data_IF_577332661864
#
_entry.id   IF_577332661864
#
_cell.length_a   1.000
_cell.length_b   1.000
_cell.length_c   1.000
_cell.angle_alpha   90.00
_cell.angle_beta   90.00
_cell.angle_gamma   90.00
#
_symmetry.space_group_name_H-M   'P 1'
#
loop_
_entity.id
_entity.type
_entity.pdbx_description
1 polymer ?
#
# COMPACT_ATOMS: atom_id res chain seq x y z
N UNK A 1 16.28 15.43 -22.88
CA UNK A 1 15.39 15.37 -21.97
C UNK A 1 14.09 15.80 -22.45
N UNK A 2 13.99 16.28 -23.63
CA UNK A 2 12.53 16.60 -24.18
C UNK A 2 11.81 15.37 -24.88
N UNK A 3 12.28 14.63 -24.98
CA UNK A 3 11.80 13.01 -25.81
C UNK A 3 10.98 12.63 -24.67
N UNK A 4 11.36 12.51 -23.35
CA UNK A 4 10.87 11.84 -22.15
C UNK A 4 9.69 12.12 -21.98
N UNK A 5 9.39 13.86 -21.95
CA UNK A 5 8.35 14.04 -21.49
C UNK A 5 6.90 13.89 -22.59
N UNK A 6 7.04 13.34 -23.61
CA UNK A 6 6.19 13.30 -24.47
C UNK A 6 4.98 11.87 -24.42
N UNK A 7 6.23 10.91 -23.35
CA UNK A 7 5.80 9.49 -23.40
C UNK A 7 4.79 9.43 -22.31
N UNK A 8 4.45 10.24 -21.22
CA UNK A 8 3.37 9.89 -20.75
C UNK A 8 2.09 10.89 -20.24
N UNK A 9 1.76 11.72 -21.89
CA UNK A 9 1.17 12.80 -21.78
C UNK A 9 0.14 12.06 -22.73
N UNK A 10 -1.61 11.75 -21.72
CA UNK A 10 -2.52 11.47 -22.64
C UNK A 10 -3.44 12.59 -22.92
N UNK A 11 -3.95 12.48 -23.79
CA UNK A 11 -5.28 13.77 -24.69
C UNK A 11 -6.43 12.92 -23.98
N UNK A 12 -7.40 13.67 -22.95
CA UNK A 12 -8.57 13.28 -22.68
C UNK A 12 -9.71 13.57 -24.05
N UNK A 13 -9.12 14.59 -24.71
CA UNK A 13 -10.03 14.31 -26.07
C UNK A 13 -9.45 14.80 -27.15
N UNK A 14 -9.02 13.55 -27.88
CA UNK A 14 -8.05 13.14 -28.82
C UNK A 14 -8.21 13.55 -29.95
N UNK A 15 -9.97 13.66 -30.20
CA UNK A 15 -10.45 13.79 -31.42
C UNK A 15 -11.03 15.51 -31.74
N UNK A 16 -10.34 16.15 -30.84
CA UNK A 16 -10.30 17.43 -30.83
C UNK A 16 -9.21 17.95 -31.52
N UNK A 17 -8.51 17.33 -31.60
CA UNK A 17 -6.97 17.65 -32.28
C UNK A 17 -7.34 17.70 -34.06
N UNK A 18 -8.80 16.92 -34.53
CA UNK A 18 -8.85 16.84 -35.71
C UNK A 18 -9.40 18.55 -36.29
N UNK A 19 -9.83 19.13 -35.54
CA UNK A 19 -10.02 21.37 -35.36
C UNK A 19 -8.72 21.25 -36.15
N UNK A 20 -7.40 21.01 -35.77
CA UNK A 20 -5.95 21.24 -36.48
C UNK A 20 -5.71 21.03 -38.60
N UNK A 21 -7.22 20.65 -38.90
CA UNK A 21 -7.53 20.40 -40.31
C UNK A 21 -8.23 22.09 -40.38
N UNK A 22 -8.67 22.54 -39.82
CA UNK A 22 -9.02 24.13 -40.20
C UNK A 22 -7.87 25.08 -40.49
N UNK A 23 -6.56 24.59 -39.72
CA UNK A 23 -5.35 25.56 -40.09
C UNK A 23 -4.76 25.98 -41.61
N UNK A 24 -4.88 24.77 -42.22
CA UNK A 24 -4.10 24.47 -43.73
C UNK A 24 -5.23 25.20 -44.42
N UNK A 25 -6.45 25.12 -44.01
CA UNK A 25 -7.39 25.97 -45.05
C UNK A 25 -7.32 27.85 -44.76
N UNK A 26 -7.57 27.85 -43.31
CA UNK A 26 -7.21 28.92 -43.32
C UNK A 26 -5.94 29.89 -44.02
N UNK A 27 -4.58 28.96 -44.05
CA UNK A 27 -3.72 29.46 -44.91
C UNK A 27 -3.71 29.70 -45.98
N UNK A 28 -4.27 28.13 -46.56
CA UNK A 28 -4.84 28.57 -48.33
C UNK A 28 -5.68 29.58 -48.26
N UNK A 29 -6.77 30.08 -48.01
CA UNK A 29 -7.58 31.14 -47.97
C UNK A 29 -6.72 32.27 -47.81
N UNK A 30 -6.20 32.66 -46.87
CA UNK A 30 -4.94 33.80 -47.00
C UNK A 30 -3.71 33.72 -47.81
N UNK A 31 -3.10 32.89 -48.56
CA UNK A 31 -2.49 33.32 -49.63
C UNK A 31 -2.78 33.13 -50.65
N UNK A 32 -4.74 33.03 -50.79
CA UNK A 32 -5.34 33.20 -52.04
C UNK A 32 -5.72 34.83 -51.92
N UNK A 33 -6.21 34.97 -50.73
CA UNK A 33 -6.76 36.82 -51.01
C UNK A 33 -5.36 37.57 -50.81
N UNK A 34 -4.27 37.26 -50.61
CA UNK A 34 -3.26 38.14 -50.60
C UNK A 34 -2.81 38.75 -51.77
N UNK A 35 -3.33 38.24 -53.42
CA UNK A 35 -3.49 39.31 -54.19
C UNK A 35 -4.64 40.05 -54.97
N UNK A 36 -5.68 39.69 -53.66
CA UNK A 36 -6.56 40.89 -53.80
C UNK A 36 -7.29 41.99 -52.83
N UNK A 37 -5.91 41.89 -52.17
CA UNK A 37 -5.96 42.57 -50.61
C UNK A 37 -4.69 43.72 -51.24
N UNK A 38 -3.57 43.58 -52.00
CA UNK A 38 -2.97 44.60 -52.23
C UNK A 38 -3.48 45.67 -53.00
N UNK A 39 -4.17 46.33 -52.24
CA UNK A 39 -4.49 48.02 -52.96
C UNK A 39 -3.27 48.25 -53.74
N UNK A 40 -3.16 48.32 -55.37
CA UNK A 40 -2.44 48.89 -56.57
C UNK A 40 -2.84 49.99 -56.42
N UNK A 41 -1.96 50.85 -56.12
CA UNK A 41 -2.19 52.44 -56.85
C UNK A 41 -1.05 52.01 -57.67
N UNK A 42 -1.82 52.75 -59.15
CA UNK A 42 -1.03 52.77 -60.11
C UNK A 42 -0.37 53.99 -60.23
N UNK A 43 1.20 54.21 -59.87
CA UNK A 43 2.39 55.51 -60.05
C UNK A 43 2.64 55.30 -61.49
N UNK A 44 2.89 56.45 -61.73
CA UNK A 44 3.11 56.43 -63.28
C UNK A 44 5.14 56.37 -63.09
N UNK A 45 5.85 56.57 -62.37
CA UNK A 45 7.33 56.48 -62.06
C UNK A 45 7.80 56.15 -60.59
N UNK A 46 8.19 54.43 -60.85
CA UNK A 46 8.69 53.48 -59.36
C UNK A 46 10.22 53.93 -59.40
N UNK A 47 10.40 54.34 -60.00
CA UNK A 47 11.97 54.86 -60.15
C UNK A 47 12.81 55.19 -58.71
N UNK A 48 11.89 55.68 -57.91
CA UNK A 48 12.34 56.50 -56.90
C UNK A 48 12.47 55.76 -55.55
N UNK A 49 11.68 54.31 -55.75
CA UNK A 49 10.82 53.33 -55.06
C UNK A 49 11.83 52.00 -54.87
N UNK A 50 12.85 51.70 -55.73
CA UNK A 50 13.85 50.71 -56.37
C UNK A 50 15.18 50.92 -54.90
N UNK A 51 14.76 49.97 -54.07
CA UNK A 51 15.85 49.53 -53.20
C UNK A 51 15.21 50.32 -51.79
N UNK A 52 14.39 50.54 -51.35
CA UNK A 52 13.55 50.49 -49.93
C UNK A 52 13.05 49.42 -49.43
N UNK A 53 13.80 48.39 -48.87
CA UNK A 53 13.06 47.36 -48.15
C UNK A 53 12.94 47.97 -46.51
N UNK A 54 11.40 48.10 -46.40
CA UNK A 54 10.65 48.32 -45.69
C UNK A 54 10.56 47.18 -44.72
N UNK A 55 11.15 47.84 -43.17
CA UNK A 55 11.08 46.12 -42.14
C UNK A 55 9.65 46.20 -41.98
N UNK A 56 8.26 47.20 -41.61
CA UNK A 56 7.05 46.94 -41.56
C UNK A 56 6.45 46.23 -42.91
N UNK A 57 6.64 46.25 -44.07
CA UNK A 57 6.90 45.23 -44.94
C UNK A 57 7.03 43.86 -45.05
N UNK A 58 8.18 43.76 -44.64
CA UNK A 58 8.24 42.14 -44.36
C UNK A 58 7.16 41.59 -42.98
N UNK A 59 7.28 42.87 -41.97
CA UNK A 59 6.90 42.28 -40.91
C UNK A 59 4.99 42.02 -41.13
N UNK A 60 4.53 42.39 -42.47
CA UNK A 60 2.59 42.44 -42.22
C UNK A 60 1.92 41.24 -42.51
N UNK A 61 2.83 39.99 -42.14
CA UNK A 61 1.90 38.41 -41.80
C UNK A 61 2.39 38.12 -40.36
N UNK A 62 2.94 38.90 -39.69
CA UNK A 62 3.37 38.83 -38.34
C UNK A 62 1.91 38.29 -37.25
N UNK A 63 1.13 38.57 -37.54
CA UNK A 63 -0.18 38.85 -36.56
C UNK A 63 -1.00 38.01 -37.53
N UNK A 64 -0.69 37.05 -38.93
CA UNK A 64 -1.48 36.16 -39.34
C UNK A 64 -1.03 34.99 -38.45
N UNK A 65 0.46 34.95 -38.71
CA UNK A 65 1.74 34.10 -37.43
C UNK A 65 1.06 33.68 -36.06
N UNK A 66 1.01 34.80 -35.55
CA UNK A 66 0.27 34.73 -34.51
C UNK A 66 -0.84 33.92 -33.70
N UNK A 67 -1.87 34.29 -34.95
CA UNK A 67 -3.35 33.85 -34.66
C UNK A 67 -3.34 31.82 -35.09
N UNK A 68 -2.57 32.65 -36.56
CA UNK A 68 -2.43 30.89 -36.63
C UNK A 68 -1.73 29.59 -35.54
N UNK A 69 -0.34 30.11 -34.76
CA UNK A 69 -0.35 29.90 -33.23
C UNK A 69 -1.00 29.92 -32.14
N UNK A 70 -1.60 30.71 -32.19
CA UNK A 70 -2.54 30.85 -30.85
C UNK A 70 -3.87 29.50 -31.02
N UNK A 71 -4.76 29.63 -32.61
CA UNK A 71 -5.41 28.57 -32.68
C UNK A 71 -4.81 27.15 -32.56
N UNK A 72 -3.34 27.08 -32.61
CA UNK A 72 -2.79 25.67 -32.71
C UNK A 72 -2.86 25.27 -31.42
N UNK A 73 -2.14 26.11 -30.17
CA UNK A 73 -2.05 26.51 -29.34
C UNK A 73 -3.45 25.75 -28.02
N UNK A 74 -4.29 26.51 -28.61
CA UNK A 74 -5.96 26.88 -28.23
C UNK A 74 -6.64 25.48 -28.47
N UNK A 75 -6.42 24.21 -29.90
CA UNK A 75 -6.68 23.22 -29.74
C UNK A 75 -6.02 22.25 -28.90
N UNK A 76 -4.77 22.72 -29.06
CA UNK A 76 -3.56 21.18 -28.21
C UNK A 76 -4.93 21.45 -26.91
N UNK A 77 -4.49 23.20 -26.19
CA UNK A 77 -4.98 22.90 -24.81
C UNK A 77 -6.56 22.65 -24.62
N UNK A 78 -7.23 22.76 -25.81
CA UNK A 78 -8.82 21.83 -25.76
C UNK A 78 -8.59 20.39 -25.63
N UNK A 79 -7.62 19.97 -26.21
CA UNK A 79 -7.67 18.47 -26.53
C UNK A 79 -7.15 18.18 -24.86
N UNK A 80 -6.49 18.72 -23.86
CA UNK A 80 -6.63 18.80 -22.45
C UNK A 80 -5.75 17.70 -22.41
N UNK A 81 -4.23 17.81 -22.43
CA UNK A 81 -3.16 16.98 -22.47
C UNK A 81 -2.71 17.01 -21.11
N UNK A 82 -3.11 15.81 -20.15
CA UNK A 82 -2.87 15.45 -18.77
C UNK A 82 -1.61 13.95 -18.94
N UNK A 83 -1.12 14.48 -17.51
CA UNK A 83 0.08 13.59 -17.58
C UNK A 83 -0.65 12.16 -16.30
N UNK A 84 -0.27 10.21 -16.49
CA UNK A 84 -1.30 9.83 -15.94
C UNK A 84 0.22 9.33 -15.30
N UNK A 85 -0.64 9.81 -13.64
CA UNK A 85 0.37 9.04 -12.56
C UNK A 85 -0.55 7.34 -12.04
N UNK A 86 0.48 6.82 -11.99
CA UNK A 86 -0.70 5.90 -11.55
C UNK A 86 0.51 5.44 -10.20
N UNK A 87 -0.38 6.36 -9.36
CA UNK A 87 0.10 5.66 -7.60
C UNK A 87 -1.03 4.20 -7.42
N UNK A 88 0.23 3.03 -7.09
CA UNK A 88 -0.26 1.77 -6.82
C UNK A 88 -0.23 2.32 -5.24
N UNK A 89 -1.42 2.78 -4.96
CA UNK A 89 -1.96 2.81 -3.31
C UNK A 89 -2.47 1.17 -3.14
N UNK A 90 -1.20 0.81 -2.82
CA UNK A 90 -1.95 -1.17 -2.03
C UNK A 90 -2.73 -0.39 -0.78
N UNK A 91 -4.04 -0.08 -1.39
CA UNK A 91 -5.62 -0.22 -0.44
C UNK A 91 -5.67 -1.31 -0.07
N UNK A 92 -4.78 -2.20 0.08
CA UNK A 92 -4.98 -3.31 1.41
C UNK A 92 -5.17 -2.65 2.63
N UNK A 93 -6.98 -2.78 2.87
CA UNK A 93 -7.08 -2.41 4.44
C UNK A 93 -5.82 -4.08 4.95
N UNK A 94 -4.92 -3.33 5.65
CA UNK A 94 -4.01 -4.27 6.70
C UNK A 94 -4.68 -5.88 7.42
N UNK A 95 -4.36 -6.39 7.33
CA UNK A 95 -4.42 -7.46 8.34
C UNK A 95 -4.52 -6.46 9.88
N UNK A 96 -5.50 -6.89 10.79
CA UNK A 96 -5.23 -6.74 12.34
C UNK A 96 -4.86 -8.06 12.99
N UNK A 97 -3.44 -8.18 13.27
CA UNK A 97 -3.26 -9.39 13.63
C UNK A 97 -2.70 -9.11 15.34
N UNK A 98 -2.92 -10.09 16.13
CA UNK A 98 -2.40 -10.44 17.44
C UNK A 98 -1.81 -12.04 17.60
N UNK A 99 -0.86 -11.66 17.44
CA UNK A 99 0.27 -12.83 18.05
C UNK A 99 0.19 -13.13 19.57
N UNK A 100 0.22 -14.13 20.09
CA UNK A 100 -0.11 -14.36 21.63
C UNK A 100 0.30 -16.03 21.78
N UNK A 101 1.77 -15.27 22.72
CA UNK A 101 2.51 -16.36 23.33
C UNK A 101 2.45 -16.52 24.61
N UNK A 102 2.17 -17.85 24.23
CA UNK A 102 3.03 -18.91 25.65
C UNK A 102 3.92 -18.86 26.17
N UNK A 103 3.92 -18.27 27.71
CA UNK A 103 4.86 -18.34 28.21
C UNK A 103 5.20 -19.04 29.23
N UNK A 104 4.35 -20.27 29.61
CA UNK A 104 4.55 -20.63 30.95
C UNK A 104 5.61 -21.70 30.61
N UNK A 105 5.81 -22.15 31.79
CA UNK A 105 7.20 -22.88 32.10
C UNK A 105 7.50 -24.55 31.12
N UNK A 106 6.50 -25.03 30.38
CA UNK A 106 6.55 -26.20 29.34
C UNK A 106 6.93 -25.58 28.08
N UNK A 107 7.12 -24.25 28.17
CA UNK A 107 7.65 -23.75 26.42
C UNK A 107 9.31 -23.56 26.93
N UNK A 108 9.71 -23.86 27.95
CA UNK A 108 11.09 -23.86 28.03
C UNK A 108 11.84 -25.19 27.75
N UNK A 109 11.21 -25.93 27.18
CA UNK A 109 11.28 -27.28 27.00
C UNK A 109 12.40 -27.08 25.66
N UNK A 110 13.25 -28.26 25.41
CA UNK A 110 14.52 -28.49 24.33
C UNK A 110 14.20 -29.15 23.40
N UNK A 111 12.77 -29.77 23.12
CA UNK A 111 13.01 -30.69 22.27
C UNK A 111 13.14 -29.93 20.64
N UNK A 112 12.76 -28.05 21.17
CA UNK A 112 13.18 -27.33 20.13
C UNK A 112 14.79 -26.80 20.69
N UNK A 113 14.98 -26.41 19.66
CA UNK A 113 16.34 -25.51 19.98
C UNK A 113 16.72 -24.48 19.42
N UNK A 114 17.05 -23.88 20.90
CA UNK A 114 17.42 -23.58 21.70
C UNK A 114 16.32 -24.30 22.40
N UNK A 115 14.99 -23.52 22.68
CA UNK A 115 14.01 -24.03 23.37
C UNK A 115 12.85 -24.22 22.47
N UNK A 116 11.77 -24.30 22.85
CA UNK A 116 10.09 -23.91 22.40
C UNK A 116 10.21 -22.61 22.25
N UNK A 117 10.04 -21.53 23.26
CA UNK A 117 9.40 -20.21 23.09
C UNK A 117 10.62 -19.61 22.29
N UNK A 118 12.24 -20.09 22.53
CA UNK A 118 12.89 -19.02 21.40
C UNK A 118 12.93 -19.48 20.69
N UNK A 119 12.80 -20.68 19.54
CA UNK A 119 11.95 -20.75 18.46
C UNK A 119 11.24 -20.28 17.84
N UNK A 120 10.02 -20.31 18.80
CA UNK A 120 8.74 -19.57 18.30
C UNK A 120 8.85 -17.69 18.02
N UNK A 121 9.51 -17.21 19.33
CA UNK A 121 10.22 -15.91 18.40
C UNK A 121 10.86 -15.54 16.99
N UNK A 122 11.68 -16.65 17.18
CA UNK A 122 13.03 -16.19 16.38
C UNK A 122 11.67 -16.75 14.62
N UNK A 123 10.87 -17.66 14.16
CA UNK A 123 10.59 -17.40 13.57
C UNK A 123 9.12 -16.57 13.29
N UNK A 124 8.57 -16.08 14.57
CA UNK A 124 7.58 -14.86 14.62
C UNK A 124 8.13 -13.45 14.33
N UNK A 125 9.29 -12.99 14.73
CA UNK A 125 10.27 -12.13 14.48
C UNK A 125 10.11 -12.15 12.33
N UNK A 126 10.69 -13.28 12.53
CA UNK A 126 11.10 -13.55 10.56
C UNK A 126 9.54 -13.13 10.03
N UNK A 127 8.47 -14.02 10.54
CA UNK A 127 7.39 -13.64 9.59
C UNK A 127 6.39 -12.22 9.55
N UNK A 128 6.90 -11.31 11.15
CA UNK A 128 6.72 -9.77 11.18
C UNK A 128 7.80 -9.03 9.69
N UNK A 129 8.64 -9.45 10.26
CA UNK A 129 9.63 -8.93 9.13
C UNK A 129 8.84 -8.86 7.92
N UNK A 130 8.30 -9.64 7.13
CA UNK A 130 7.65 -9.77 5.89
C UNK A 130 6.43 -9.33 5.97
N UNK A 131 5.71 -8.51 6.65
CA UNK A 131 4.27 -8.09 6.60
C UNK A 131 4.13 -6.80 6.71
N UNK A 132 4.26 -6.06 5.29
CA UNK A 132 4.45 -4.60 4.90
C UNK A 132 2.98 -4.61 4.99
N UNK A 133 2.49 -3.14 5.74
CA UNK A 133 1.07 -2.24 5.70
C UNK A 133 -0.23 -3.23 6.67
N UNK A 134 0.56 -4.50 7.67
CA UNK A 134 -0.28 -5.12 8.23
C UNK A 134 -0.23 -4.15 9.67
N UNK A 135 -0.70 -4.82 11.03
CA UNK A 135 -0.73 -4.22 11.81
C UNK A 135 -0.91 -5.71 13.22
N UNK A 136 0.01 -5.25 13.98
CA UNK A 136 0.60 -6.44 14.68
C UNK A 136 0.57 -5.87 15.90
N UNK A 137 -0.02 -6.69 16.71
CA UNK A 137 -0.24 -6.44 18.53
C UNK A 137 0.77 -8.16 18.78
N UNK A 138 1.55 -7.30 20.05
CA UNK A 138 1.98 -8.96 20.87
C UNK A 138 0.89 -8.99 22.34
N UNK A 139 0.45 -10.12 22.25
CA UNK A 139 -0.40 -10.27 23.51
C UNK A 139 0.45 -11.96 24.34
N UNK A 140 1.18 -11.83 25.51
CA UNK A 140 1.60 -12.98 26.21
C UNK A 140 0.89 -13.62 27.73
N UNK A 141 0.47 -14.77 27.53
CA UNK A 141 0.19 -15.46 28.96
C UNK A 141 0.91 -16.42 29.43
N UNK A 142 0.21 -16.45 30.50
CA UNK A 142 0.86 -17.89 31.26
C UNK A 142 -0.50 -18.11 32.22
N UNK A 143 -0.39 -17.97 34.17
CA UNK A 143 -1.92 -18.36 34.41
C UNK A 143 -3.06 -16.40 34.73
N UNK A 144 -1.95 -15.31 34.19
CA UNK A 144 -2.79 -14.25 33.72
C UNK A 144 -1.99 -14.18 32.02
N UNK A 145 -3.21 -12.80 31.73
CA UNK A 145 -2.16 -12.42 30.61
C UNK A 145 -2.03 -10.82 30.03
N UNK A 146 -1.13 -10.41 29.26
CA UNK A 146 -0.43 -9.43 29.17
C UNK A 146 -0.15 -9.15 27.61
N UNK A 147 -1.23 -7.70 27.46
CA UNK A 147 -0.54 -6.96 26.20
C UNK A 147 0.81 -6.31 26.53
N UNK A 148 1.61 -6.79 25.67
CA UNK A 148 3.16 -6.61 25.64
C UNK A 148 3.81 -5.59 24.86
N UNK A 149 2.56 -5.72 23.44
CA UNK A 149 2.65 -4.40 22.16
C UNK A 149 1.32 -4.28 21.83
N UNK A 150 0.79 -2.81 22.24
CA UNK A 150 -0.17 -3.24 21.42
C UNK A 150 -0.45 -2.63 20.11
N UNK A 151 -1.40 -2.81 19.44
CA UNK A 151 -1.66 -3.45 17.75
C UNK A 151 -1.26 -1.79 17.10
N UNK A 152 -0.11 -2.18 16.46
CA UNK A 152 0.54 -0.84 15.48
C UNK A 152 1.35 -1.52 14.12
N UNK A 153 1.63 -0.80 13.38
CA UNK A 153 1.99 -0.44 11.97
C UNK A 153 3.42 -0.53 11.94
N UNK A 154 4.06 -0.01 13.17
CA UNK A 154 5.54 -0.20 13.28
C UNK A 154 5.98 -1.60 13.86
N UNK A 155 6.29 -2.29 12.75
CA UNK A 155 7.27 -3.64 12.88
C UNK A 155 8.41 -3.71 13.45
N UNK A 156 9.17 -2.59 13.52
CA UNK A 156 10.38 -2.99 14.53
C UNK A 156 10.03 -2.62 15.86
N UNK A 157 8.96 -1.90 16.40
CA UNK A 157 8.48 -2.07 17.73
C UNK A 157 8.16 -3.61 18.33
N UNK A 158 7.36 -3.99 17.22
CA UNK A 158 6.85 -5.31 17.25
C UNK A 158 8.08 -6.19 17.38
N UNK A 159 9.13 -6.66 16.90
CA UNK A 159 9.98 -7.23 16.91
C UNK A 159 10.85 -7.05 18.27
N UNK A 160 11.40 -5.57 17.96
CA UNK A 160 11.97 -5.43 19.26
C UNK A 160 11.17 -5.70 20.56
N UNK A 161 9.77 -6.14 20.91
CA UNK A 161 8.86 -6.54 21.62
C UNK A 161 9.24 -7.96 21.99
N UNK A 162 9.06 -8.87 20.59
CA UNK A 162 8.96 -10.32 20.86
C UNK A 162 10.59 -10.78 20.80
N UNK A 163 11.77 -9.85 21.07
CA UNK A 163 12.60 -10.27 21.42
C UNK A 163 12.83 -10.38 22.87
N UNK A 164 12.41 -9.63 23.31
CA UNK A 164 12.24 -9.35 24.91
C UNK A 164 11.64 -10.28 25.89
N UNK A 165 10.20 -11.15 24.98
CA UNK A 165 9.72 -12.31 25.87
C UNK A 165 10.97 -12.97 26.27
N UNK A 166 10.66 -13.39 27.74
CA UNK A 166 11.24 -14.18 28.80
C UNK A 166 10.06 -15.25 29.14
N UNK A 167 10.83 -16.42 29.62
CA UNK A 167 9.72 -17.03 30.07
C UNK A 167 10.16 -16.85 32.14
N UNK A 168 8.42 -16.72 32.16
CA UNK A 168 8.31 -16.74 33.87
C UNK A 168 8.44 -14.54 34.14
N UNK A 169 8.58 -14.09 32.66
CA UNK A 169 8.12 -13.09 32.55
C UNK A 169 6.87 -12.06 33.86
N UNK A 170 5.69 -13.10 33.90
CA UNK A 170 4.27 -12.76 34.94
C UNK A 170 4.40 -13.46 35.70
N UNK A 171 5.33 -13.91 36.98
CA UNK A 171 5.38 -13.91 38.01
C UNK A 171 4.44 -15.08 38.66
N UNK A 172 3.60 -15.94 37.36
CA UNK A 172 2.78 -16.73 37.64
C UNK A 172 2.54 -17.64 37.54
N UNK A 173 2.74 -18.88 37.62
CA UNK A 173 3.04 -20.83 37.17
C UNK A 173 1.53 -20.61 36.65
N UNK A 174 1.26 -21.29 35.23
CA UNK A 174 0.33 -22.15 34.93
C UNK A 174 0.12 -21.50 33.14
N UNK A 175 -1.01 -22.37 32.84
CA UNK A 175 -1.28 -21.82 31.25
C UNK A 175 -2.94 -21.83 31.18
N UNK A 176 -3.14 -20.04 31.37
CA UNK A 176 -4.67 -19.96 31.13
C UNK A 176 -4.79 -19.74 29.52
N UNK A 177 -5.28 -20.27 28.42
CA UNK A 177 -5.35 -20.34 27.02
C UNK A 177 -6.78 -19.33 27.05
N UNK A 178 -7.88 -19.07 27.95
CA UNK A 178 -8.82 -18.39 27.25
C UNK A 178 -8.75 -17.01 27.89
N UNK A 179 -7.96 -16.47 29.20
CA UNK A 179 -7.69 -15.40 29.50
C UNK A 179 -6.30 -14.88 27.67
N UNK A 180 -5.64 -15.08 27.95
CA UNK A 180 -4.54 -15.12 26.76
C UNK A 180 -5.50 -14.87 25.14
N UNK A 181 -6.81 -15.45 24.44
CA UNK A 181 -7.39 -15.21 23.69
C UNK A 181 -8.47 -14.01 24.14
N UNK A 182 -8.78 -13.76 24.97
CA UNK A 182 -9.96 -12.92 25.40
C UNK A 182 -8.97 -11.74 25.72
N UNK A 183 -7.97 -11.22 25.90
CA UNK A 183 -7.28 -9.95 25.73
C UNK A 183 -6.86 -9.99 24.51
N UNK A 184 -6.22 -10.91 23.69
CA UNK A 184 -5.84 -10.41 22.25
C UNK A 184 -8.00 -10.36 21.52
N UNK A 185 -8.51 -10.89 21.66
CA UNK A 185 -9.71 -10.36 21.26
C UNK A 185 -10.07 -8.70 21.32
N UNK A 186 -9.33 -8.36 22.73
CA UNK A 186 -10.56 -7.14 23.27
C UNK A 186 -9.25 -6.37 22.25
N UNK A 187 -8.15 -6.48 22.33
CA UNK A 187 -6.83 -5.85 21.26
C UNK A 187 -7.79 -5.49 19.96
N UNK A 188 -8.44 -6.60 19.54
CA UNK A 188 -8.66 -6.83 18.16
C UNK A 188 -9.97 -6.18 17.79
N UNK A 189 -10.93 -5.89 18.97
CA UNK A 189 -12.48 -5.65 18.89
C UNK A 189 -12.53 -3.82 18.74
N UNK A 190 -11.68 -3.14 18.37
CA UNK A 190 -11.87 -1.83 18.09
C UNK A 190 -10.93 -1.47 16.40
N UNK A 191 -10.52 -2.37 16.04
CA UNK A 191 -9.92 -2.51 14.93
C UNK A 191 -10.37 -2.20 13.76
N UNK A 192 -10.10 -1.46 13.06
CA UNK A 192 -10.98 -1.19 11.48
C UNK A 192 -10.70 -2.04 10.37
N UNK A 193 -9.57 -2.80 10.57
CA UNK A 193 -9.60 -4.13 8.95
C UNK A 193 -10.62 -4.75 9.32
N UNK A 194 -10.75 -5.10 7.63
CA UNK A 194 -11.42 -5.81 7.47
C UNK A 194 -11.51 -7.69 7.87
N UNK A 195 -9.69 -8.23 7.51
CA UNK A 195 -9.52 -8.96 8.60
C UNK A 195 -8.98 -9.32 9.95
N UNK A 196 -9.46 -9.56 10.93
CA UNK A 196 -8.74 -10.07 12.25
C UNK A 196 -8.53 -11.24 12.43
N UNK A 197 -7.40 -10.87 12.91
CA UNK A 197 -6.85 -12.84 13.08
C UNK A 197 -5.70 -12.73 14.57
N UNK A 198 -6.05 -13.56 15.00
CA UNK A 198 -5.16 -14.30 16.32
C UNK A 198 -4.22 -15.37 15.86
N UNK A 199 -3.04 -15.50 15.94
CA UNK A 199 -2.45 -16.86 16.24
C UNK A 199 -1.82 -16.76 17.14
N UNK A 200 -2.23 -18.17 17.89
CA UNK A 200 -1.85 -18.51 19.36
C UNK A 200 -1.01 -19.66 19.00
N UNK A 201 0.32 -19.07 20.05
CA UNK A 201 1.31 -20.13 20.16
C UNK A 201 1.24 -20.79 21.30
N UNK A 202 1.30 -22.43 21.78
CA UNK A 202 0.87 -22.80 23.01
C UNK A 202 1.46 -24.40 22.91
N UNK A 203 1.79 -25.01 24.12
CA UNK A 203 2.07 -26.13 23.89
C UNK A 203 0.69 -27.17 24.42
N UNK A 204 -0.60 -26.11 24.50
CA UNK A 204 -2.19 -26.76 24.66
C UNK A 204 -2.34 -27.62 25.60
N UNK A 205 -1.77 -27.58 26.62
CA UNK A 205 -2.18 -27.29 28.00
C UNK A 205 -2.59 -26.40 28.64
N UNK A 206 -4.09 -26.40 28.72
CA UNK A 206 -5.00 -25.55 29.57
C UNK A 206 -4.84 -25.62 31.19
N UNK A 207 -4.29 -25.15 31.91
CA UNK A 207 -4.42 -25.41 33.31
C UNK A 207 -5.61 -24.90 33.88
N UNK A 208 -6.52 -24.03 33.58
CA UNK A 208 -7.04 -22.65 33.46
C UNK A 208 -7.66 -21.48 33.73
N UNK A 209 -7.81 -20.83 34.21
CA UNK A 209 -7.38 -19.04 34.04
C UNK A 209 -8.89 -18.80 34.14
N UNK A 210 -9.16 -17.19 34.60
CA UNK A 210 -10.36 -16.34 34.98
C UNK A 210 -11.72 -16.68 34.14
N UNK A 211 -11.02 -16.99 32.50
CA UNK A 211 -11.89 -16.36 31.18
C UNK A 211 -11.43 -18.19 31.21
N UNK A 212 -12.72 -19.08 31.21
CA UNK A 212 -12.24 -20.53 30.26
C UNK A 212 -12.49 -20.14 28.84
N UNK A 213 -12.13 -20.96 27.79
CA UNK A 213 -11.59 -21.11 26.21
C UNK A 213 -12.87 -20.77 25.81
N UNK A 214 -13.86 -21.62 26.18
CA UNK A 214 -15.42 -21.13 25.41
C UNK A 214 -15.69 -19.75 25.37
N UNK A 215 -15.46 -19.24 26.78
CA UNK A 215 -15.93 -17.99 27.06
C UNK A 215 -15.40 -16.99 25.35
N UNK A 216 -13.79 -17.18 25.50
CA UNK A 216 -12.94 -16.59 24.60
C UNK A 216 -13.32 -17.01 23.04
N UNK A 217 -13.47 -18.09 22.67
CA UNK A 217 -14.13 -18.38 21.36
C UNK A 217 -15.14 -17.90 21.07
N UNK A 218 -16.16 -17.70 22.06
CA UNK A 218 -17.27 -16.71 21.72
C UNK A 218 -17.44 -15.61 21.44
N UNK A 219 -16.49 -14.69 21.87
CA UNK A 219 -15.79 -13.46 22.16
C UNK A 219 -15.15 -13.04 20.90
N UNK A 220 -14.33 -14.21 20.25
CA UNK A 220 -13.46 -14.10 19.18
C UNK A 220 -14.85 -13.97 17.87
N UNK A 221 -15.98 -15.08 17.80
CA UNK A 221 -16.92 -15.04 16.68
C UNK A 221 -18.12 -13.75 16.97
N UNK A 222 -18.37 -13.33 18.19
CA UNK A 222 -18.44 -12.13 18.02
C UNK A 222 -18.27 -10.72 17.78
N UNK A 223 -16.34 -11.02 17.57
CA UNK A 223 -16.06 -9.95 16.98
C UNK A 223 -15.48 -10.20 15.39
N UNK A 224 -15.74 -11.31 14.90
CA UNK A 224 -15.42 -11.97 13.68
C UNK A 224 -13.90 -11.76 13.68
N UNK A 225 -13.11 -12.64 14.85
CA UNK A 225 -12.04 -12.36 14.90
C UNK A 225 -11.71 -14.35 14.58
N UNK A 226 -10.70 -14.11 13.70
CA UNK A 226 -10.34 -15.67 13.57
C UNK A 226 -9.07 -16.60 14.17
N UNK A 227 -8.90 -17.47 14.69
CA UNK A 227 -8.11 -18.07 15.40
C UNK A 227 -7.00 -19.21 14.79
N UNK A 228 -5.99 -18.70 14.61
CA UNK A 228 -5.00 -20.10 14.54
C UNK A 228 -4.27 -20.34 15.73
N UNK A 229 -4.70 -21.26 15.43
CA UNK A 229 -4.14 -22.28 16.83
C UNK A 229 -2.61 -23.07 16.39
N UNK A 230 -1.41 -22.90 16.46
CA UNK A 230 -0.06 -23.51 16.63
C UNK A 230 -0.01 -24.09 17.64
N UNK A 231 0.07 -25.60 17.60
CA UNK A 231 0.22 -26.38 18.87
C UNK A 231 1.80 -26.52 18.50
N UNK A 232 2.84 -26.07 19.94
CA UNK A 232 4.20 -26.33 19.40
C UNK A 232 4.39 -28.03 20.60
N UNK A 233 5.23 -28.81 20.32
CA UNK A 233 5.48 -29.43 20.70
C UNK A 233 6.11 -31.27 19.59
N UNK A 234 7.27 -31.59 20.59
CA UNK A 234 7.32 -32.82 19.71
C UNK A 234 7.10 -34.19 20.38
N UNK A 235 6.47 -35.28 19.54
CA UNK A 235 5.92 -36.36 19.99
C UNK A 235 6.87 -37.20 21.34
N UNK A 236 8.34 -36.80 20.74
CA UNK A 236 9.27 -37.59 21.28
C UNK A 236 9.17 -37.18 23.03
N UNK A 237 9.64 -38.57 23.81
CA UNK A 237 10.36 -38.36 24.98
C UNK A 237 11.24 -37.45 25.64
N UNK A 238 11.20 -36.38 26.50
CA UNK A 238 11.72 -35.68 26.76
C UNK A 238 12.39 -36.06 28.01
N UNK A 239 13.93 -35.78 28.36
CA UNK A 239 14.81 -36.06 29.51
C UNK A 239 14.53 -35.23 30.23
N UNK A 240 13.20 -35.18 31.36
CA UNK A 240 13.37 -34.01 32.17
C UNK A 240 14.13 -34.13 33.45
N UNK A 241 15.58 -33.10 33.68
CA UNK A 241 16.37 -33.69 34.69
C UNK A 241 15.43 -32.48 36.49
N UNK A 242 15.00 -33.60 37.00
CA UNK A 242 14.40 -33.20 38.28
C UNK A 242 15.01 -32.80 38.92
N UNK A 243 15.62 -31.92 39.75
CA UNK A 243 15.66 -31.93 41.19
C UNK A 243 15.79 -32.29 42.43
N UNK A 244 15.86 -33.05 42.83
CA UNK A 244 15.44 -34.11 44.32
C UNK A 244 16.31 -33.95 45.42
N UNK A 245 16.08 -33.61 46.44
CA UNK A 245 16.77 -34.21 47.79
C UNK A 245 17.57 -34.92 47.51
N UNK A 246 17.57 -36.08 46.79
CA UNK A 246 18.70 -36.81 46.92
C UNK A 246 19.61 -37.36 45.27
N UNK A 247 19.39 -35.92 44.87
CA UNK A 247 20.52 -36.20 43.68
C UNK A 247 19.29 -35.81 42.06
N UNK A 248 19.69 -35.44 41.07
CA UNK A 248 19.04 -35.29 40.20
C UNK A 248 18.96 -36.61 39.36
N UNK A 249 17.37 -36.88 39.31
CA UNK A 249 16.62 -37.50 38.62
C UNK A 249 16.59 -37.19 37.22
N UNK A 250 16.81 -38.35 36.35
CA UNK A 250 15.94 -37.87 35.17
C UNK A 250 15.17 -38.82 34.82
N UNK A 251 14.02 -38.05 34.61
CA UNK A 251 12.96 -38.94 34.19
C UNK A 251 12.28 -38.62 33.11
N UNK A 252 11.75 -40.07 31.84
CA UNK A 252 10.89 -39.54 30.66
C UNK A 252 9.58 -39.09 31.21
N UNK A 253 9.25 -37.76 30.20
CA UNK A 253 7.97 -37.55 30.39
C UNK A 253 7.88 -37.14 29.45
N UNK A 254 6.57 -37.98 29.03
CA UNK A 254 5.48 -37.48 27.67
C UNK A 254 4.85 -36.41 27.78
N UNK A 255 5.44 -35.61 27.39
CA UNK A 255 3.78 -34.02 27.29
C UNK A 255 3.07 -34.34 26.88
N UNK A 256 2.00 -34.11 27.77
CA UNK A 256 0.63 -34.40 27.45
C UNK A 256 0.03 -33.54 26.44
N UNK A 257 -0.52 -33.24 25.03
CA UNK A 257 -0.29 -31.90 24.06
C UNK A 257 -2.27 -32.19 24.16
N UNK A 258 -2.55 -31.15 24.41
CA UNK A 258 -4.32 -31.03 23.91
C UNK A 258 -4.54 -30.71 22.29
N UNK A 259 -4.14 -32.01 21.75
CA UNK A 259 -4.56 -31.25 20.07
C UNK A 259 -6.19 -31.01 20.40
N UNK A 260 -7.24 -31.61 21.13
CA UNK A 260 -8.84 -31.22 20.68
C UNK A 260 -9.11 -30.21 21.03
N UNK A 261 -8.30 -29.65 22.35
CA UNK A 261 -8.81 -28.27 22.58
C UNK A 261 -8.56 -27.42 21.41
N UNK A 262 -7.36 -27.17 20.96
CA UNK A 262 -6.81 -26.07 19.79
C UNK A 262 -7.34 -26.47 18.85
N UNK A 263 -7.51 -27.33 18.05
CA UNK A 263 -8.62 -27.70 17.22
C UNK A 263 -9.60 -27.05 17.14
N UNK A 264 -10.26 -27.31 18.41
CA UNK A 264 -12.08 -26.82 18.38
C UNK A 264 -12.08 -25.61 18.44
N UNK A 265 -10.65 -24.57 19.35
CA UNK A 265 -10.95 -23.31 19.34
C UNK A 265 -10.55 -22.92 17.80
N UNK A 266 -9.68 -23.16 16.74
CA UNK A 266 -9.92 -22.71 15.40
C UNK A 266 -10.98 -23.43 14.62
N UNK A 267 -11.56 -24.21 14.83
CA UNK A 267 -12.50 -24.36 14.02
C UNK A 267 -13.71 -23.61 14.48
N UNK A 268 -13.82 -23.59 15.37
CA UNK A 268 -14.95 -22.83 15.96
C UNK A 268 -15.24 -21.07 15.74
N UNK A 269 -13.75 -20.62 14.80
CA UNK A 269 -13.61 -19.02 14.99
C UNK A 269 -13.59 -19.36 13.44
N UNK A 270 -12.96 -20.11 12.83
CA UNK A 270 -13.84 -20.24 10.63
C UNK A 270 -11.69 -20.23 10.65
N UNK A 271 -10.69 -20.68 11.80
CA UNK A 271 -9.64 -20.96 10.99
C UNK A 271 -8.93 -21.86 11.73
N UNK A 272 -7.30 -22.12 11.49
CA UNK A 272 -6.95 -23.96 11.09
C UNK A 272 -6.19 -24.10 12.12
N UNK A 273 -5.86 -25.48 12.92
CA UNK A 273 -5.00 -25.80 13.25
C UNK A 273 -3.92 -26.44 12.86
N UNK A 274 -2.92 -25.92 13.69
CA UNK A 274 -1.19 -26.87 12.52
C UNK A 274 -0.50 -26.97 13.94
N UNK A 275 0.23 -28.72 13.95
CA UNK A 275 0.99 -28.94 14.79
C UNK A 275 2.64 -28.31 13.90
N UNK A 276 3.40 -28.02 14.86
CA UNK A 276 4.67 -27.30 14.55
C UNK A 276 5.60 -28.74 15.77
N UNK A 277 5.97 -29.68 15.09
CA UNK A 277 7.00 -30.71 15.55
C UNK A 277 8.25 -30.24 15.48
N UNK A 278 8.78 -29.02 14.88
CA UNK A 278 10.30 -28.62 14.84
C UNK A 278 10.14 -27.46 14.18
N UNK A 279 10.80 -26.30 14.38
CA UNK A 279 11.21 -24.74 13.82
C UNK A 279 10.89 -24.78 11.95
N UNK A 280 10.85 -25.86 11.18
CA UNK A 280 11.04 -25.81 9.65
C UNK A 280 9.44 -26.23 9.48
N UNK A 281 9.35 -27.39 10.18
CA UNK A 281 7.49 -27.08 10.17
C UNK A 281 6.85 -25.32 10.76
N UNK A 282 7.24 -25.32 11.66
CA UNK A 282 6.59 -23.78 12.07
C UNK A 282 6.57 -22.46 11.49
N UNK A 283 7.86 -22.48 10.39
CA UNK A 283 7.85 -21.70 9.63
C UNK A 283 7.42 -21.34 8.28
N UNK A 284 6.53 -22.89 7.77
CA UNK A 284 5.99 -23.77 6.69
C UNK A 284 4.37 -23.42 7.33
N UNK A 285 4.26 -23.22 8.69
CA UNK A 285 3.02 -23.28 8.84
C UNK A 285 2.73 -21.39 9.18
N UNK A 286 3.56 -20.59 9.48
CA UNK A 286 3.32 -19.31 9.18
C UNK A 286 2.96 -18.66 7.79
N UNK A 287 3.84 -19.10 6.81
CA UNK A 287 3.41 -19.58 5.07
C UNK A 287 2.23 -19.22 4.54
N UNK A 288 1.77 -20.47 5.47
CA UNK A 288 0.31 -21.64 5.08
C UNK A 288 -0.87 -19.96 5.37
N UNK A 289 -0.49 -19.44 6.80
CA UNK A 289 -1.35 -18.40 7.18
C UNK A 289 -1.20 -17.16 6.43
N UNK A 290 0.25 -16.65 5.70
CA UNK A 290 0.05 -15.79 4.68
C UNK A 290 -0.24 -15.94 4.04
N UNK A 291 -0.43 -16.97 3.09
CA UNK A 291 -1.45 -17.35 1.96
C UNK A 291 -3.02 -17.29 1.95
N UNK A 292 -3.61 -17.81 3.26
CA UNK A 292 -4.98 -17.79 3.21
C UNK A 292 -5.49 -16.52 3.89
N UNK A 293 -4.60 -15.66 3.99
CA UNK A 293 -5.36 -14.46 4.77
C UNK A 293 -4.99 -13.18 3.43
N UNK A 294 -3.92 -13.60 2.67
CA UNK A 294 -3.27 -12.44 1.58
C UNK A 294 -4.38 -12.86 0.48
N UNK A 295 -5.27 -13.86 0.09
CA UNK A 295 -6.12 -13.72 -0.61
C UNK A 295 -6.80 -13.29 -1.12
N UNK A 296 -7.27 -12.01 0.35
CA UNK A 296 -8.03 -10.64 0.61
C UNK A 296 -8.04 -9.89 0.14
N UNK A 297 -6.76 -9.38 -0.13
CA UNK A 297 -6.26 -7.99 -0.91
C UNK A 297 -7.19 -7.98 -1.89
N UNK A 298 -8.08 -6.76 -2.51
CA UNK A 298 -8.41 -6.26 -3.69
C UNK A 298 -7.08 -5.12 -3.48
N UNK A 299 -6.06 -4.90 -4.87
CA UNK A 299 -5.57 -3.82 -5.24
C UNK A 299 -6.51 -3.04 -5.74
N UNK A 300 -6.66 -2.24 -5.32
CA UNK A 300 -7.33 -0.83 -5.84
C UNK A 300 -6.39 -0.30 -6.61
N UNK A 301 -5.83 0.30 -7.98
CA UNK A 301 -5.31 0.89 -8.75
C UNK A 301 -5.65 2.10 -8.57
N UNK A 302 -5.88 3.40 -8.02
CA UNK A 302 -6.11 4.64 -8.25
C UNK A 302 -5.04 4.97 -9.40
N UNK A 303 -6.07 6.22 -10.54
CA UNK A 303 -5.47 6.75 -11.86
C UNK A 303 -5.38 8.48 -11.18
N UNK A 304 -4.20 8.79 -10.84
CA UNK A 304 -4.38 10.53 -10.46
C UNK A 304 -3.76 11.36 -11.66
N UNK A 305 -4.65 12.33 -12.64
CA UNK A 305 -4.62 12.60 -13.72
C UNK A 305 -4.26 14.20 -13.24
N UNK A 306 -2.79 14.74 -13.42
CA UNK A 306 -2.59 16.32 -13.85
C UNK A 306 -2.73 16.74 -14.73
N UNK A 307 -4.14 17.91 -15.18
CA UNK A 307 -3.99 18.33 -15.93
C UNK A 307 -2.77 19.74 -16.44
N UNK A 308 -2.51 19.53 -17.94
CA UNK A 308 -1.01 20.33 -18.18
C UNK A 308 -1.42 21.19 -19.34
N UNK A 309 -2.81 21.76 -19.45
CA UNK A 309 -3.25 22.85 -20.47
C UNK A 309 -3.51 23.95 -19.91
N UNK A 310 -3.12 24.17 -18.95
CA UNK A 310 -3.18 25.59 -18.46
C UNK A 310 -2.04 26.71 -18.80
N UNK A 311 -1.10 26.29 -18.83
CA UNK A 311 0.40 27.07 -19.40
C UNK A 311 0.25 27.18 -21.37
N UNK A 312 -0.39 26.28 -21.46
CA UNK A 312 -0.64 26.32 -22.85
C UNK A 312 -1.61 27.04 -23.47
N UNK A 313 -2.95 27.47 -22.36
CA UNK A 313 -3.69 28.27 -22.40
C UNK A 313 -2.90 29.70 -22.42
N UNK A 314 -2.40 29.87 -21.25
CA UNK A 314 -2.16 31.38 -21.47
C UNK A 314 -0.93 32.13 -22.41
N UNK A 315 -0.08 30.53 -23.26
CA UNK A 315 0.67 30.91 -23.69
C UNK A 315 -0.43 31.11 -25.42
N UNK A 316 -1.27 30.71 -25.87
CA UNK A 316 -2.16 30.83 -26.36
C UNK A 316 -2.79 32.14 -26.63
N UNK A 317 -3.44 32.73 -25.11
CA UNK A 317 -3.78 34.00 -24.91
C UNK A 317 -2.76 35.23 -24.81
N UNK A 318 -1.68 35.27 -24.79
CA UNK A 318 -0.60 35.90 -25.22
C UNK A 318 -0.30 36.60 -26.47
N UNK A 319 -0.43 35.00 -27.29
CA UNK A 319 -0.22 35.62 -29.02
C UNK A 319 -1.41 36.07 -29.53
N UNK A 320 -2.63 35.80 -28.81
CA UNK A 320 -4.00 36.53 -29.29
C UNK A 320 -4.05 38.13 -28.98
N UNK A 321 -3.47 37.93 -27.38
CA UNK A 321 -3.01 39.87 -27.37
C UNK A 321 -2.39 40.51 -28.19
N UNK A 322 -1.19 39.51 -28.22
CA UNK A 322 0.19 40.75 -29.13
C UNK A 322 -0.71 40.69 -30.80
N UNK A 323 -1.29 39.15 -31.29
CA UNK A 323 -1.83 39.70 -32.73
C UNK A 323 -2.75 40.72 -32.87
N UNK A 324 -3.76 41.34 -31.66
CA UNK A 324 -3.86 42.41 -31.29
C UNK A 324 -3.81 43.85 -31.17
N UNK A 325 -2.85 43.58 -30.51
CA UNK A 325 -1.67 44.82 -30.21
C UNK A 325 -1.17 45.17 -31.80
N UNK A 326 -0.77 44.07 -32.38
CA UNK A 326 0.36 44.56 -33.55
C UNK A 326 -0.91 45.03 -34.64
N UNK A 327 -1.99 44.50 -34.63
CA UNK A 327 -2.85 44.61 -35.85
C UNK A 327 -4.27 46.40 -35.85
N UNK A 328 -3.76 47.00 -34.06
CA UNK A 328 -4.48 47.88 -34.06
C UNK A 328 -3.01 49.10 -33.68
N UNK A 329 -1.98 48.46 -32.86
CA UNK A 329 -1.21 49.69 -33.14
C UNK A 329 -0.01 49.44 -34.56
N UNK A 330 0.81 48.58 -34.76
CA UNK A 330 1.96 48.82 -35.46
C UNK A 330 1.08 48.90 -37.40
N UNK A 331 0.02 47.83 -37.59
CA UNK A 331 -0.45 47.52 -38.67
C UNK A 331 -1.45 48.06 -39.03
N UNK A 332 -1.93 49.49 -38.40
CA UNK A 332 -3.28 50.04 -38.84
C UNK A 332 -3.67 50.00 -39.79
N UNK A 333 -4.88 49.91 -40.87
CA UNK A 333 -5.12 50.77 -41.65
C UNK A 333 -5.61 51.50 -42.27
N UNK A 334 -5.59 52.99 -42.04
CA UNK A 334 -6.64 53.93 -42.48
C UNK A 334 -7.34 53.77 -43.69
N UNK A 335 -8.61 53.90 -43.96
CA UNK A 335 -9.65 53.89 -44.25
C UNK A 335 -9.34 54.26 -45.87
#
# INVERSE_FOLDING_TARGET
MITAWWQHIEFQWPWVLALLLFLPIMIWEYLRKKASREAAMTVTTTHFLEGTKSIKASMIHLPFIFRCLAIFLLVIALARPREKFTEEQTNGEGIDMVLCFDISGSMTATDFKPNRLEAAKEVAEDFVAHRTGDRIGVVIFSSVSFTLCPITPDLDAVQAQIRNIQSGYLQEEGTAIGSGLATSVDRLRSGKAKSKVIILLTDGVDIGGMIPPDIAVKMANLYHVKIYAIGIGSDKEINEVIQSPLGNITEKRKLEFNEGLLQNIAAQTGGQYFHASDKTALTHIYKSIDELEKTKVEVTTYHHYTEKYFPLLLLALGFLVLDFVLRFTVFRKFP
#
